data_IF_493745536782
#
_entry.id   IF_493745536782
#
_cell.length_a   1.000
_cell.length_b   1.000
_cell.length_c   1.000
_cell.angle_alpha   90.00
_cell.angle_beta   90.00
_cell.angle_gamma   90.00
#
_symmetry.space_group_name_H-M   'P 1'
#
loop_
_entity.id
_entity.type
_entity.pdbx_description
1 polymer ?
#
# COMPACT_ATOMS: atom_id res chain seq x y z
N UNK A 1 -11.71 9.40 4.74
CA UNK A 1 -11.74 8.38 5.81
C UNK A 1 -12.86 8.78 6.24
N UNK A 2 -13.39 7.19 6.39
CA UNK A 2 -14.97 7.03 6.93
C UNK A 2 -15.02 6.29 8.71
N UNK A 3 -15.76 7.21 9.17
CA UNK A 3 -15.80 6.79 11.09
C UNK A 3 -17.53 6.49 11.15
N UNK A 4 -17.63 5.33 11.52
CA UNK A 4 -18.73 4.78 11.56
C UNK A 4 -18.58 3.94 13.24
N UNK A 5 -19.87 4.99 14.25
CA UNK A 5 -20.42 4.68 15.64
C UNK A 5 -21.19 3.29 15.39
N UNK A 6 -21.33 2.73 16.08
CA UNK A 6 -22.32 1.83 16.72
C UNK A 6 -22.36 1.80 18.43
N UNK A 7 -23.73 1.58 18.91
CA UNK A 7 -24.06 1.08 20.10
C UNK A 7 -23.89 0.09 20.26
N UNK A 8 -23.28 -1.01 21.50
CA UNK A 8 -22.84 -1.90 21.34
C UNK A 8 -24.30 -2.75 22.84
N UNK A 9 -24.66 -1.27 23.19
CA UNK A 9 -25.80 -1.15 24.25
C UNK A 9 -26.50 -0.57 24.07
N UNK A 10 -27.75 -0.63 23.43
CA UNK A 10 -28.99 0.47 24.23
C UNK A 10 -29.24 0.44 24.94
N UNK A 11 -28.85 1.10 25.84
CA UNK A 11 -29.85 2.33 27.18
C UNK A 11 -31.11 1.31 27.51
N UNK A 12 -31.61 0.43 28.19
CA UNK A 12 -33.12 -0.16 28.02
C UNK A 12 -34.02 0.80 29.17
N UNK A 13 -34.90 1.50 28.21
CA UNK A 13 -35.97 2.31 28.62
C UNK A 13 -37.28 1.27 28.09
N UNK A 14 -37.45 1.44 29.58
CA UNK A 14 -38.64 0.73 30.10
C UNK A 14 -39.97 0.77 28.90
N UNK A 15 -39.78 -0.77 28.23
CA UNK A 15 -40.74 -0.52 27.13
C UNK A 15 -42.08 -0.46 27.62
N UNK A 16 -42.67 0.60 27.15
CA UNK A 16 -44.21 1.16 26.98
C UNK A 16 -44.61 0.65 25.89
N UNK A 17 -46.13 0.13 26.35
CA UNK A 17 -47.09 0.00 25.18
C UNK A 17 -47.73 1.13 24.50
N UNK A 18 -47.55 1.33 23.20
CA UNK A 18 -48.73 2.27 22.29
C UNK A 18 -50.03 1.43 22.18
N UNK A 19 -50.93 1.80 22.05
CA UNK A 19 -52.32 1.88 21.79
C UNK A 19 -52.65 2.66 21.11
N UNK A 20 -53.03 1.95 19.49
CA UNK A 20 -53.51 2.09 18.57
C UNK A 20 -55.16 2.38 18.68
N UNK A 21 -56.03 3.00 19.10
CA UNK A 21 -57.19 3.43 19.46
C UNK A 21 -58.11 3.88 17.66
N UNK A 22 -57.56 4.04 16.33
CA UNK A 22 -58.40 3.88 15.89
C UNK A 22 -58.38 3.37 15.07
N UNK A 23 -57.07 2.13 15.43
CA UNK A 23 -57.81 0.48 14.78
C UNK A 23 -58.45 -0.10 15.54
N UNK A 24 -58.28 0.19 17.20
CA UNK A 24 -59.13 -0.91 17.77
C UNK A 24 -60.24 -0.66 17.81
N UNK A 25 -61.13 0.86 17.43
CA UNK A 25 -62.37 1.21 17.28
C UNK A 25 -63.07 0.82 15.36
N UNK A 26 -62.03 0.38 14.54
CA UNK A 26 -62.35 -0.01 13.37
C UNK A 26 -62.38 -1.78 13.79
N UNK A 27 -61.78 -2.09 14.23
CA UNK A 27 -62.25 -3.14 14.61
C UNK A 27 -62.88 -4.45 15.13
N UNK A 28 -63.46 -2.86 16.53
CA UNK A 28 -65.04 -3.18 16.86
C UNK A 28 -66.12 -3.21 16.17
N UNK A 29 -66.05 -2.33 14.86
CA UNK A 29 -67.23 -1.90 14.49
C UNK A 29 -67.38 -2.90 13.19
N UNK A 30 -65.96 -3.42 12.25
CA UNK A 30 -66.18 -4.54 11.95
C UNK A 30 -66.68 -5.72 12.25
N UNK A 31 -66.36 -6.42 13.63
CA UNK A 31 -66.80 -7.23 14.23
C UNK A 31 -68.34 -7.02 14.54
N UNK A 32 -68.27 -6.00 15.10
CA UNK A 32 -70.06 -5.64 15.17
C UNK A 32 -70.95 -6.09 13.71
N UNK A 33 -70.75 -5.41 12.72
CA UNK A 33 -70.91 -5.75 11.36
C UNK A 33 -71.04 -7.16 10.84
N UNK A 34 -69.92 -7.80 10.76
CA UNK A 34 -70.09 -9.26 11.13
C UNK A 34 -70.80 -9.94 11.60
N UNK A 35 -70.94 -9.55 13.29
CA UNK A 35 -72.41 -10.63 13.76
C UNK A 35 -73.33 -10.33 13.72
N UNK A 36 -74.10 -9.20 12.82
CA UNK A 36 -75.27 -8.80 12.15
C UNK A 36 -75.58 -9.27 11.04
N UNK A 37 -74.47 -9.17 9.86
CA UNK A 37 -74.89 -9.70 8.74
C UNK A 37 -74.95 -11.30 8.80
N UNK A 38 -73.72 -11.90 9.55
CA UNK A 38 -74.08 -13.58 9.79
C UNK A 38 -74.54 -14.25 11.18
N UNK A 39 -75.51 -13.21 11.37
CA UNK A 39 -76.25 -13.55 12.41
C UNK A 39 -75.40 -14.55 13.45
N UNK A 40 -74.19 -14.11 13.94
CA UNK A 40 -73.21 -14.71 14.61
C UNK A 40 -74.08 -14.60 16.42
N UNK A 41 -73.63 -15.69 17.14
CA UNK A 41 -73.89 -15.45 18.48
C UNK A 41 -71.94 -14.87 18.98
N UNK A 42 -72.01 -14.18 20.07
CA UNK A 42 -70.98 -13.49 20.45
C UNK A 42 -70.47 -12.29 21.44
N UNK A 43 -69.95 -11.56 21.79
CA UNK A 43 -69.62 -10.33 22.06
C UNK A 43 -67.96 -10.10 21.82
N UNK A 44 -67.72 -8.58 21.58
CA UNK A 44 -66.76 -8.35 21.06
C UNK A 44 -65.97 -7.63 22.30
N UNK A 45 -65.00 -8.79 22.96
CA UNK A 45 -64.48 -8.66 24.64
C UNK A 45 -63.10 -7.74 24.29
N UNK A 46 -62.85 -7.39 25.18
CA UNK A 46 -61.29 -7.16 25.35
C UNK A 46 -60.33 -7.39 25.17
N UNK A 47 -60.40 -8.84 25.57
CA UNK A 47 -59.06 -9.74 25.31
C UNK A 47 -59.15 -10.42 23.91
N UNK A 48 -60.31 -9.76 22.85
CA UNK A 48 -60.36 -10.06 21.97
C UNK A 48 -59.46 -8.94 21.07
N UNK A 49 -59.93 -7.63 21.28
CA UNK A 49 -59.54 -6.29 20.54
C UNK A 49 -57.59 -6.02 21.28
N UNK A 50 -57.78 -6.69 22.13
CA UNK A 50 -56.53 -6.31 22.83
C UNK A 50 -54.72 -7.16 21.93
N UNK A 51 -55.99 -8.71 21.42
CA UNK A 51 -54.98 -9.53 20.87
C UNK A 51 -54.68 -9.57 19.24
N UNK A 52 -55.43 -8.56 18.99
CA UNK A 52 -55.51 -8.34 17.65
C UNK A 52 -53.86 -6.94 17.04
N UNK A 53 -53.21 -8.04 16.39
CA UNK A 53 -52.17 -7.12 15.53
C UNK A 53 -51.82 -5.82 15.22
N UNK A 54 -51.24 -4.94 15.74
CA UNK A 54 -51.16 -3.41 15.66
C UNK A 54 -52.21 -2.32 16.81
N UNK A 55 -53.11 -3.48 17.21
CA UNK A 55 -53.81 -2.44 18.26
C UNK A 55 -53.09 -2.08 19.81
N UNK A 56 -51.74 -3.22 20.17
CA UNK A 56 -50.92 -2.75 21.20
C UNK A 56 -50.23 -3.15 20.14
N UNK A 57 -49.21 -2.16 20.37
CA UNK A 57 -47.58 -2.24 19.95
C UNK A 57 -46.61 -1.85 21.06
N UNK A 58 -45.22 -2.84 20.80
CA UNK A 58 -44.50 -2.37 21.71
C UNK A 58 -43.85 -0.88 21.06
N UNK A 59 -43.99 0.01 22.20
CA UNK A 59 -43.34 1.58 21.89
C UNK A 59 -42.15 1.44 21.84
N UNK A 60 -41.78 1.44 20.40
CA UNK A 60 -40.05 1.87 19.86
C UNK A 60 -39.70 3.11 20.22
N UNK A 61 -39.55 3.30 21.33
CA UNK A 61 -38.84 4.39 21.79
C UNK A 61 -37.89 4.53 20.91
N UNK A 62 -37.63 5.31 19.37
CA UNK A 62 -36.45 5.34 18.86
C UNK A 62 -35.60 5.58 19.40
N UNK A 63 -33.99 4.50 19.24
CA UNK A 63 -32.96 4.62 20.05
C UNK A 63 -32.68 6.42 19.97
N UNK A 64 -32.34 6.80 21.24
CA UNK A 64 -32.12 8.37 21.17
C UNK A 64 -31.50 8.68 20.47
N UNK A 65 -31.10 9.56 19.50
CA UNK A 65 -30.28 9.96 18.62
C UNK A 65 -29.28 10.68 19.42
N UNK A 66 -27.76 9.75 19.71
CA UNK A 66 -27.14 10.37 20.66
C UNK A 66 -26.07 11.83 20.37
N UNK A 67 -26.51 12.96 21.48
CA UNK A 67 -26.13 14.01 21.23
C UNK A 67 -24.39 14.09 20.62
N UNK A 68 -24.45 15.14 19.92
CA UNK A 68 -22.56 15.45 19.00
C UNK A 68 -22.07 15.74 20.01
N UNK A 69 -22.19 16.48 21.39
CA UNK A 69 -21.77 16.75 22.58
C UNK A 69 -20.87 15.31 23.37
N UNK A 70 -21.38 13.83 23.26
CA UNK A 70 -21.70 12.53 23.99
C UNK A 70 -20.37 12.16 23.11
N UNK A 71 -20.14 12.50 21.80
CA UNK A 71 -19.76 11.69 20.52
C UNK A 71 -18.25 12.33 19.93
N UNK A 72 -18.08 13.69 20.17
CA UNK A 72 -17.32 14.57 19.92
C UNK A 72 -15.84 14.08 20.61
N UNK A 73 -16.11 13.63 22.26
CA UNK A 73 -15.15 13.50 22.74
C UNK A 73 -14.03 12.25 22.14
N UNK A 74 -15.23 10.72 22.33
CA UNK A 74 -14.91 9.82 21.27
C UNK A 74 -14.19 9.68 20.13
N UNK A 75 -14.60 10.17 19.30
CA UNK A 75 -14.30 10.68 17.53
C UNK A 75 -13.25 11.39 17.79
N UNK A 76 -12.74 12.51 18.33
CA UNK A 76 -11.80 13.29 19.11
C UNK A 76 -10.23 12.29 19.29
N UNK A 77 -10.52 11.46 20.68
CA UNK A 77 -9.63 10.13 20.80
C UNK A 77 -9.41 9.24 19.68
N UNK A 78 -10.62 8.33 19.19
CA UNK A 78 -10.55 7.69 18.11
C UNK A 78 -9.25 8.31 16.66
N UNK A 79 -9.67 9.75 16.62
CA UNK A 79 -8.85 10.34 15.76
C UNK A 79 -6.96 10.53 15.99
N UNK A 80 -7.50 10.69 17.23
CA UNK A 80 -5.84 11.12 17.45
C UNK A 80 -4.80 9.56 17.79
N UNK A 81 -5.78 8.41 18.66
CA UNK A 81 -4.76 7.64 18.72
C UNK A 81 -4.48 6.91 16.92
N UNK A 82 -5.53 7.28 16.21
CA UNK A 82 -5.17 6.81 14.41
C UNK A 82 -3.89 7.55 14.03
N UNK A 83 -3.71 8.83 14.64
CA UNK A 83 -2.71 9.38 13.99
C UNK A 83 -1.61 9.88 14.54
N UNK A 84 -1.45 9.22 16.02
CA UNK A 84 -0.64 8.35 16.32
C UNK A 84 0.11 7.21 16.39
N UNK A 85 -0.45 6.24 15.71
CA UNK A 85 -0.48 4.87 15.18
C UNK A 85 0.21 5.29 13.92
N UNK A 86 -0.17 6.37 12.84
CA UNK A 86 0.15 6.49 11.48
C UNK A 86 1.80 7.30 11.62
N UNK A 87 2.04 7.87 12.73
CA UNK A 87 3.16 8.56 12.65
C UNK A 87 4.14 7.68 13.62
N UNK A 88 3.87 6.81 14.07
CA UNK A 88 4.90 5.68 14.46
C UNK A 88 5.34 4.53 13.35
N UNK A 89 4.19 4.48 12.50
CA UNK A 89 4.42 2.64 11.70
C UNK A 89 5.03 3.75 10.18
N UNK A 90 4.61 5.03 9.89
CA UNK A 90 5.79 6.23 9.08
C UNK A 90 7.07 6.16 9.12
N UNK A 91 6.96 6.68 10.76
CA UNK A 91 8.72 6.97 11.19
C UNK A 91 9.46 5.46 10.89
N UNK A 92 8.72 3.95 11.39
CA UNK A 92 9.36 2.61 11.67
C UNK A 92 9.47 2.43 9.84
N UNK A 93 8.86 3.23 9.08
CA UNK A 93 8.72 2.59 7.75
C UNK A 93 9.98 3.44 6.89
N UNK A 94 9.81 4.75 7.40
CA UNK A 94 10.58 5.50 6.73
C UNK A 94 12.30 5.05 7.14
N UNK A 95 12.34 4.32 8.15
CA UNK A 95 13.59 4.35 8.88
C UNK A 95 14.23 2.88 8.21
N UNK A 96 13.30 1.95 8.09
CA UNK A 96 13.38 0.17 7.01
C UNK A 96 13.74 1.22 5.47
N UNK A 97 13.20 1.94 5.27
CA UNK A 97 13.54 2.11 3.54
C UNK A 97 14.84 3.30 3.50
N UNK A 98 15.09 3.83 4.44
CA UNK A 98 16.37 4.26 4.47
C UNK A 98 17.54 3.62 4.72
N UNK A 99 17.22 2.78 5.46
CA UNK A 99 18.25 1.92 5.41
C UNK A 99 18.73 0.63 4.30
N UNK A 100 17.58 0.50 3.65
CA UNK A 100 17.42 -0.10 2.46
C UNK A 100 18.33 0.93 1.10
N UNK A 101 18.25 2.07 1.11
CA UNK A 101 19.36 2.78 0.76
C UNK A 101 20.50 3.14 1.19
N UNK A 102 21.03 2.61 1.95
CA UNK A 102 22.07 2.79 2.81
C UNK A 102 22.85 1.65 2.10
N UNK A 103 22.28 0.13 2.08
CA UNK A 103 22.59 -1.21 1.45
C UNK A 103 22.56 -0.71 -0.13
N UNK A 104 21.73 -0.30 -0.77
CA UNK A 104 22.63 0.45 -2.44
C UNK A 104 23.23 0.87 -2.29
N UNK A 105 23.24 2.11 -1.82
CA UNK A 105 24.39 3.24 -1.56
C UNK A 105 25.92 2.45 -1.31
N UNK A 106 25.97 1.70 -0.63
CA UNK A 106 27.34 0.76 -0.08
C UNK A 106 27.61 -0.09 -1.38
N UNK A 107 26.82 -0.55 -1.50
CA UNK A 107 26.70 -1.68 -3.31
C UNK A 107 27.25 -1.04 -4.44
N UNK A 108 26.74 -0.02 -4.69
CA UNK A 108 27.06 1.22 -5.57
C UNK A 108 28.79 1.52 -5.44
N UNK A 109 29.24 1.77 -4.31
CA UNK A 109 30.37 1.87 -3.77
C UNK A 109 31.77 0.94 -3.92
N UNK A 110 30.69 -0.23 -3.42
CA UNK A 110 31.53 -1.63 -3.75
C UNK A 110 32.25 -1.74 -5.35
N UNK A 111 30.85 -1.45 -6.01
CA UNK A 111 30.97 -1.56 -7.78
C UNK A 111 31.68 -0.39 -8.67
N UNK A 112 31.54 0.42 -7.95
CA UNK A 112 32.78 1.84 -8.06
C UNK A 112 34.14 1.72 -8.23
N UNK A 113 34.39 1.12 -6.64
CA UNK A 113 35.99 0.83 -6.62
C UNK A 113 36.48 -0.72 -7.45
N UNK A 114 35.33 -1.33 -7.79
CA UNK A 114 35.52 -2.42 -8.76
C UNK A 114 36.19 -2.60 -9.68
N UNK A 115 35.36 -1.36 -10.65
CA UNK A 115 34.98 -1.03 -12.13
C UNK A 115 36.04 -1.23 -12.89
N UNK A 116 37.22 0.42 -11.87
CA UNK A 116 38.23 0.20 -12.74
C UNK A 116 39.20 -0.76 -13.26
N UNK A 117 39.54 -1.65 -12.33
CA UNK A 117 40.26 -3.25 -12.36
C UNK A 117 39.78 -4.03 -13.36
N UNK A 118 38.30 -4.27 -13.33
CA UNK A 118 37.64 -4.87 -14.14
C UNK A 118 38.11 -5.15 -15.55
N UNK A 119 37.69 -3.24 -15.45
CA UNK A 119 37.68 -2.76 -17.03
C UNK A 119 39.34 -3.09 -18.42
N UNK A 120 40.47 -2.37 -17.01
CA UNK A 120 41.46 -3.15 -17.00
C UNK A 120 42.23 -4.74 -17.34
N UNK A 121 41.14 -5.64 -16.43
CA UNK A 121 41.76 -6.40 -16.88
C UNK A 121 40.73 -7.29 -18.06
N UNK A 122 39.80 -6.75 -18.32
CA UNK A 122 39.04 -7.13 -19.39
C UNK A 122 39.63 -7.18 -20.94
N UNK A 123 40.01 -5.14 -21.02
CA UNK A 123 40.61 -4.52 -22.11
C UNK A 123 42.22 -5.86 -22.23
N UNK A 124 42.71 -6.11 -21.44
CA UNK A 124 44.03 -7.31 -21.02
C UNK A 124 43.69 -8.60 -21.68
N UNK A 125 42.53 -8.92 -21.32
CA UNK A 125 41.91 -10.66 -21.76
C UNK A 125 41.53 -10.43 -23.52
N UNK A 126 41.05 -9.45 -23.79
CA UNK A 126 40.58 -8.99 -25.21
C UNK A 126 41.90 -8.70 -26.26
N UNK A 127 42.97 -7.92 -25.58
CA UNK A 127 43.90 -8.02 -26.45
C UNK A 127 44.94 -9.11 -26.69
N UNK A 128 44.76 -9.89 -25.48
CA UNK A 128 45.99 -11.37 -25.76
C UNK A 128 44.84 -11.84 -26.36
N UNK A 129 43.20 -12.05 -26.61
CA UNK A 129 42.51 -13.53 -27.40
C UNK A 129 42.78 -12.98 -28.91
N UNK A 130 43.00 -11.81 -29.10
CA UNK A 130 42.98 -11.09 -30.18
C UNK A 130 44.59 -11.39 -31.04
N UNK A 131 45.62 -11.30 -30.06
CA UNK A 131 46.74 -11.75 -30.12
C UNK A 131 46.84 -13.15 -31.10
N UNK A 132 46.29 -14.11 -30.09
CA UNK A 132 46.09 -15.63 -30.18
C UNK A 132 45.39 -15.89 -31.60
N UNK A 133 44.47 -14.82 -31.86
CA UNK A 133 44.00 -15.40 -33.07
C UNK A 133 44.35 -14.91 -34.27
N UNK A 134 44.90 -13.75 -34.11
CA UNK A 134 45.56 -13.36 -35.56
C UNK A 134 47.08 -13.66 -35.50
N UNK A 135 47.45 -14.79 -35.35
CA UNK A 135 48.43 -15.14 -35.06
C UNK A 135 48.94 -15.61 -36.99
N UNK A 136 49.98 -14.68 -37.21
CA UNK A 136 50.38 -15.10 -38.74
C UNK A 136 49.30 -14.41 -39.87
N UNK A 137 48.22 -13.53 -39.47
CA UNK A 137 47.89 -12.49 -40.33
C UNK A 137 48.29 -11.41 -40.02
N UNK A 138 48.18 -10.99 -41.10
CA UNK A 138 48.23 -9.33 -41.08
C UNK A 138 46.82 -8.16 -40.95
N UNK A 139 46.84 -8.09 -39.60
CA UNK A 139 45.84 -7.54 -39.75
C UNK A 139 45.59 -5.51 -39.17
N UNK A 140 44.57 -5.28 -39.70
CA UNK A 140 44.62 -3.45 -39.82
C UNK A 140 44.27 -2.93 -38.78
N UNK A 141 45.81 -2.16 -37.58
CA UNK A 141 46.18 -1.90 -36.22
C UNK A 141 45.25 -1.14 -36.19
N UNK A 142 44.50 -0.11 -37.06
CA UNK A 142 43.68 0.80 -37.00
C UNK A 142 42.04 0.06 -36.50
N UNK A 143 41.62 -0.43 -37.58
CA UNK A 143 40.51 -1.05 -37.44
C UNK A 143 40.21 -1.56 -36.40
N UNK A 144 42.20 -2.71 -35.59
CA UNK A 144 41.65 -3.45 -34.49
C UNK A 144 41.81 -2.42 -33.26
N UNK A 145 41.88 -1.11 -33.58
CA UNK A 145 42.04 -0.61 -31.82
C UNK A 145 40.54 0.18 -32.22
N UNK A 146 39.60 0.57 -33.20
CA UNK A 146 38.60 0.96 -33.24
C UNK A 146 37.61 -0.03 -32.49
N UNK A 147 37.77 -1.55 -33.17
CA UNK A 147 37.16 -2.64 -32.31
C UNK A 147 37.06 -2.42 -30.82
N UNK A 148 38.45 -2.52 -30.71
CA UNK A 148 38.58 -2.65 -28.77
C UNK A 148 38.22 -1.30 -28.92
N UNK A 149 38.10 -0.05 -29.17
CA UNK A 149 37.45 0.66 -28.70
C UNK A 149 35.82 0.68 -28.38
N UNK A 150 35.51 -0.01 -29.29
CA UNK A 150 33.90 -0.26 -28.92
C UNK A 150 33.37 -1.79 -28.44
N UNK A 151 34.29 -2.37 -27.91
CA UNK A 151 34.33 -3.27 -26.79
C UNK A 151 34.21 -2.81 -25.31
N UNK A 152 35.53 -1.75 -25.54
CA UNK A 152 35.49 -1.02 -24.03
C UNK A 152 34.26 -0.55 -23.57
N UNK A 153 33.64 0.47 -24.67
CA UNK A 153 32.43 0.88 -24.67
C UNK A 153 31.04 0.26 -24.15
N UNK A 154 30.90 -0.87 -25.24
CA UNK A 154 30.17 -1.51 -24.31
C UNK A 154 30.15 -2.20 -23.61
N UNK A 155 31.56 -2.02 -22.15
CA UNK A 155 31.42 -2.90 -21.35
C UNK A 155 31.19 -2.02 -20.06
N UNK A 156 31.97 -0.43 -20.33
CA UNK A 156 31.78 0.28 -19.14
C UNK A 156 30.37 0.81 -18.41
N UNK A 157 30.49 0.90 -17.70
CA UNK A 157 29.08 0.73 -16.14
C UNK A 157 29.58 2.43 -15.85
N UNK A 158 30.11 3.44 -16.26
CA UNK A 158 30.11 4.58 -15.80
C UNK A 158 28.99 5.34 -15.94
N UNK A 159 28.12 5.33 -16.54
CA UNK A 159 27.11 5.95 -16.76
C UNK A 159 26.52 5.39 -16.15
N UNK A 160 25.59 4.43 -16.00
CA UNK A 160 25.34 3.69 -14.93
C UNK A 160 25.32 3.51 -13.31
N UNK A 161 26.48 3.95 -12.98
CA UNK A 161 26.73 4.28 -12.01
C UNK A 161 26.63 5.49 -11.35
N UNK A 162 26.78 6.60 -12.57
CA UNK A 162 26.18 7.80 -12.07
C UNK A 162 24.65 7.99 -11.90
N UNK A 163 23.70 7.62 -12.79
CA UNK A 163 22.62 7.84 -12.38
C UNK A 163 22.32 6.72 -11.49
N UNK A 164 22.94 5.45 -11.27
CA UNK A 164 22.07 4.99 -10.03
C UNK A 164 22.79 5.84 -8.75
N UNK A 165 23.70 6.45 -8.69
CA UNK A 165 23.93 7.66 -7.80
C UNK A 165 22.42 8.43 -7.90
N UNK A 166 22.73 9.58 -8.99
CA UNK A 166 21.62 10.18 -8.96
C UNK A 166 20.45 9.62 -8.49
N UNK A 167 19.89 8.93 -8.71
CA UNK A 167 18.16 7.97 -8.12
C UNK A 167 18.24 7.72 -6.86
N UNK A 168 19.78 7.71 -6.00
CA UNK A 168 19.35 6.76 -4.86
C UNK A 168 19.50 8.30 -4.28
N UNK A 169 20.44 9.28 -4.27
CA UNK A 169 19.73 10.84 -4.08
C UNK A 169 18.46 11.37 -4.16
N UNK A 170 17.82 11.50 -4.53
CA UNK A 170 16.72 11.61 -5.40
C UNK A 170 15.31 10.86 -4.35
N UNK A 171 16.04 9.51 -4.06
CA UNK A 171 15.48 8.98 -3.42
C UNK A 171 15.13 9.56 -1.49
N UNK A 172 16.23 9.76 -1.40
CA UNK A 172 16.87 10.28 0.49
C UNK A 172 15.91 11.35 0.40
N UNK A 173 15.84 12.69 -0.81
CA UNK A 173 15.17 13.72 -0.73
C UNK A 173 13.90 13.15 -0.87
N UNK A 174 13.27 12.44 -1.42
CA UNK A 174 11.92 11.99 -1.49
C UNK A 174 11.13 11.86 -0.18
N UNK A 175 12.36 10.70 0.56
CA UNK A 175 12.13 10.35 2.23
C UNK A 175 12.61 11.23 3.10
N UNK A 176 12.59 12.48 2.96
CA UNK A 176 12.99 13.81 4.21
C UNK A 176 11.72 14.23 4.01
N UNK A 177 11.25 14.45 2.65
CA UNK A 177 9.75 15.50 2.22
C UNK A 177 8.75 14.82 2.51
N UNK A 178 8.04 15.79 3.55
CA UNK A 178 6.76 15.88 3.75
C UNK A 178 5.66 15.93 2.83
N UNK A 179 4.41 14.96 3.09
CA UNK A 179 3.56 14.22 1.78
C UNK A 179 3.48 13.35 1.48
N UNK A 180 2.55 12.89 0.26
CA UNK A 180 2.72 11.52 -0.42
C UNK A 180 3.27 11.19 -0.72
N UNK A 181 4.62 10.47 -1.00
CA UNK A 181 5.77 10.85 -1.81
C UNK A 181 6.00 9.22 -2.45
N UNK A 182 5.18 8.15 -2.07
CA UNK A 182 4.83 6.50 -2.39
C UNK A 182 5.03 6.64 -4.10
N UNK A 183 4.14 7.43 -4.97
CA UNK A 183 4.63 7.07 -6.40
C UNK A 183 5.77 7.26 -7.08
N UNK A 184 6.25 8.80 -6.26
CA UNK A 184 7.78 8.96 -6.89
C UNK A 184 8.65 8.14 -6.19
N UNK A 185 8.72 7.50 -4.97
CA UNK A 185 9.57 6.55 -4.73
C UNK A 185 9.50 5.49 -5.70
N UNK A 186 8.23 4.66 -6.12
CA UNK A 186 7.65 3.59 -6.58
C UNK A 186 8.51 4.07 -8.47
N UNK A 187 8.45 5.17 -8.53
CA UNK A 187 8.85 5.49 -10.47
C UNK A 187 10.81 5.38 -10.01
N UNK A 188 11.21 6.36 -8.70
CA UNK A 188 12.89 5.96 -8.74
C UNK A 188 13.34 4.43 -8.27
N UNK A 189 12.53 3.36 -7.44
CA UNK A 189 13.21 2.16 -7.58
C UNK A 189 12.96 1.31 -8.80
N UNK A 190 12.02 1.83 -9.62
CA UNK A 190 12.09 1.61 -11.46
C UNK A 190 13.29 1.48 -11.48
N UNK A 191 13.92 2.82 -11.49
CA UNK A 191 15.20 3.52 -12.49
C UNK A 191 16.01 2.52 -11.98
N UNK A 192 16.05 2.98 -10.18
CA UNK A 192 17.44 2.28 -9.84
C UNK A 192 17.27 0.52 -10.08
N UNK A 193 16.32 -0.35 -10.14
CA UNK A 193 16.39 -1.43 -10.84
C UNK A 193 17.00 -1.43 -12.00
N UNK A 194 16.81 -0.46 -12.96
CA UNK A 194 17.07 -0.65 -13.99
C UNK A 194 18.43 -0.17 -14.89
N UNK A 195 19.26 0.66 -13.34
CA UNK A 195 20.39 0.54 -13.48
C UNK A 195 21.23 -0.62 -13.17
N UNK A 196 21.19 -1.14 -12.17
CA UNK A 196 21.47 -2.15 -11.57
C UNK A 196 21.41 -3.25 -12.17
N UNK A 197 20.31 -3.73 -13.53
CA UNK A 197 20.26 -4.65 -14.21
C UNK A 197 20.98 -4.72 -15.35
N UNK A 198 21.41 -3.03 -15.84
CA UNK A 198 22.15 -2.97 -16.80
C UNK A 198 23.71 -2.91 -16.31
N UNK A 199 24.28 -2.71 -15.18
CA UNK A 199 25.12 -3.22 -14.61
C UNK A 199 25.77 -4.50 -14.67
N UNK A 200 24.63 -5.10 -14.34
CA UNK A 200 24.65 -6.54 -13.87
C UNK A 200 24.97 -7.40 -15.70
N UNK A 201 24.19 -6.83 -16.25
CA UNK A 201 24.63 -7.38 -17.53
C UNK A 201 26.12 -6.69 -18.31
N UNK A 202 26.63 -5.90 -18.19
CA UNK A 202 27.55 -5.23 -18.69
C UNK A 202 28.77 -5.58 -17.93
N UNK A 203 28.93 -5.63 -16.63
CA UNK A 203 29.86 -5.73 -15.59
C UNK A 203 30.73 -7.50 -16.12
N UNK A 204 30.11 -8.32 -16.23
CA UNK A 204 30.94 -9.68 -16.73
C UNK A 204 32.44 -9.83 -15.50
N UNK A 205 31.55 -9.52 -14.07
CA UNK A 205 33.02 -10.06 -13.15
C UNK A 205 31.85 -10.26 -11.93
N UNK A 206 32.61 -11.35 -11.53
CA UNK A 206 31.82 -12.17 -10.38
C UNK A 206 31.17 -11.55 -9.27
N UNK A 207 32.40 -10.65 -8.59
CA UNK A 207 32.11 -9.99 -7.53
C UNK A 207 31.06 -8.61 -7.86
N UNK A 208 31.20 -7.98 -8.56
CA UNK A 208 29.86 -7.14 -8.84
C UNK A 208 28.70 -8.18 -9.46
N UNK A 209 28.64 -9.15 -10.01
CA UNK A 209 27.45 -9.66 -9.89
C UNK A 209 26.88 -10.44 -8.88
N UNK A 210 27.84 -10.94 -7.74
CA UNK A 210 26.93 -10.72 -6.67
C UNK A 210 26.72 -9.61 -5.50
N UNK A 211 27.59 -8.38 -6.29
CA UNK A 211 26.81 -7.14 -5.44
C UNK A 211 25.59 -6.56 -6.31
N UNK A 212 25.52 -6.94 -7.47
CA UNK A 212 23.89 -6.80 -8.00
C UNK A 212 22.84 -7.83 -7.59
N UNK A 213 23.43 -8.82 -7.26
CA UNK A 213 22.03 -9.94 -6.83
C UNK A 213 21.42 -9.22 -5.45
N UNK A 214 22.72 -9.19 -4.53
CA UNK A 214 21.95 -8.32 -3.11
C UNK A 214 21.43 -7.01 -3.08
N UNK A 215 21.74 -6.36 -4.18
CA UNK A 215 21.20 -4.97 -4.58
C UNK A 215 19.67 -5.36 -5.11
N UNK A 216 19.67 -6.01 -5.99
CA UNK A 216 18.02 -6.42 -6.59
C UNK A 216 17.41 -7.07 -5.14
N UNK A 217 18.38 -7.83 -4.40
CA UNK A 217 16.87 -8.26 -3.49
C UNK A 217 16.93 -6.63 -2.24
N UNK A 218 17.85 -5.81 -2.20
CA UNK A 218 17.40 -5.10 -1.57
C UNK A 218 16.23 -4.44 -2.19
N UNK A 219 16.28 -3.61 -3.33
CA UNK A 219 15.26 -2.93 -4.39
C UNK A 219 13.66 -3.46 -4.50
N UNK A 220 14.02 -5.30 -4.84
CA UNK A 220 12.38 -5.50 -4.18
C UNK A 220 11.63 -5.18 -2.71
N UNK A 221 12.67 -5.58 -1.57
CA UNK A 221 12.07 -5.09 -0.21
C UNK A 221 11.51 -3.63 -0.08
N UNK A 222 12.71 -2.99 -0.94
CA UNK A 222 11.84 -1.78 -0.48
C UNK A 222 10.89 -1.47 -1.71
N UNK A 223 10.87 -1.86 -2.66
CA UNK A 223 9.25 -1.88 -3.70
C UNK A 223 8.51 -2.26 -2.82
N UNK A 224 8.05 -3.71 -2.35
CA UNK A 224 6.99 -4.33 -1.53
C UNK A 224 7.12 -3.16 0.03
N UNK A 225 7.88 -2.40 0.49
CA UNK A 225 7.42 -1.79 1.72
C UNK A 225 6.90 -0.22 1.40
N UNK A 226 7.06 0.15 -0.43
CA UNK A 226 6.23 1.58 -0.81
C UNK A 226 5.07 0.88 -0.99
N UNK A 227 4.33 -0.35 -1.30
CA UNK A 227 2.88 -0.56 -1.38
C UNK A 227 2.33 -0.17 0.44
N UNK A 228 3.01 -0.50 1.50
CA UNK A 228 2.63 0.16 2.42
C UNK A 228 2.81 1.67 3.03
N UNK A 229 3.14 2.50 1.72
CA UNK A 229 3.33 3.88 1.76
C UNK A 229 2.05 4.75 1.32
N UNK A 230 1.20 5.34 1.87
CA UNK A 230 0.16 6.48 1.66
C UNK A 230 0.23 7.71 1.63
#
# INVERSE_FOLDING_TARGET
>A
MTVSARWIEAPQREGGVALDLARARQLVAAAKELKKRLKLKGDVDLAFVARQPEVLTPRQDGIAAAEWSEVEPIAERAVRELLGMRAREGAALAAELGGRLGALETGAGTIEQRAPERLTGELARLKKAVAELVAGVQVDEQRLAVEVALMADRVDITEELVRLRTHLAACREALATDGAVGKQLGFLAQELLREVNTIGSKANDAGITQTVIAMKGDLEKFREQLDNLE
#
